data_IF_259227804360
#
_entry.id   IF_259227804360
#
_cell.length_a   1.000
_cell.length_b   1.000
_cell.length_c   1.000
_cell.angle_alpha   90.00
_cell.angle_beta   90.00
_cell.angle_gamma   90.00
#
_symmetry.space_group_name_H-M   'P 1'
#
loop_
_entity.id
_entity.type
_entity.pdbx_description
1 polymer ?
#
# COMPACT_ATOMS: atom_id res chain seq x y z
N UNK A 1 -22.60 -11.09 -0.06
CA UNK A 1 -22.63 -10.02 0.77
C UNK A 1 -21.75 -9.86 1.26
N UNK A 2 -21.10 -10.32 2.24
CA UNK A 2 -20.20 -9.92 2.26
C UNK A 2 -19.26 -9.74 1.40
N UNK A 3 -19.27 -10.75 0.67
CA UNK A 3 -18.36 -11.11 -0.90
C UNK A 3 -18.45 -9.93 -1.74
N UNK A 4 -19.41 -9.55 -1.90
CA UNK A 4 -19.82 -8.77 -2.87
C UNK A 4 -18.92 -7.54 -2.31
N UNK A 5 -19.41 -7.42 -1.51
CA UNK A 5 -18.51 -6.02 0.02
C UNK A 5 -17.31 -6.30 -0.74
N UNK A 6 -16.62 -7.05 -0.29
CA UNK A 6 -14.87 -7.43 -0.52
C UNK A 6 -14.47 -7.18 -1.88
N UNK A 7 -15.50 -7.63 -2.75
CA UNK A 7 -15.19 -7.61 -4.37
C UNK A 7 -15.56 -6.02 -4.84
N UNK A 8 -16.61 -5.76 -4.31
CA UNK A 8 -16.26 -3.71 -4.63
C UNK A 8 -15.67 -3.05 -4.24
N UNK A 9 -15.03 -3.45 -2.92
CA UNK A 9 -13.91 -2.49 -2.27
C UNK A 9 -12.50 -2.54 -3.37
N UNK A 10 -12.14 -4.03 -3.62
CA UNK A 10 -10.90 -4.97 -4.23
C UNK A 10 -11.40 -3.87 -5.84
N UNK A 11 -12.53 -3.46 -6.30
CA UNK A 11 -12.51 -3.11 -7.77
C UNK A 11 -12.13 -1.71 -7.79
N UNK A 12 -12.32 -0.89 -6.17
CA UNK A 12 -12.19 0.83 -6.04
C UNK A 12 -10.83 0.75 -5.50
N UNK A 13 -10.08 -0.29 -5.12
CA UNK A 13 -8.35 -0.58 -4.95
C UNK A 13 -7.81 -0.53 -5.98
N UNK A 14 -8.43 -1.35 -6.84
CA UNK A 14 -7.88 -1.49 -8.10
C UNK A 14 -7.68 -0.30 -8.97
N UNK A 15 -9.21 0.51 -9.38
CA UNK A 15 -8.88 1.64 -9.89
C UNK A 15 -8.35 2.71 -9.10
N UNK A 16 -7.78 2.94 -8.03
CA UNK A 16 -7.33 3.71 -7.53
C UNK A 16 -5.56 3.84 -7.36
N UNK A 17 -5.07 2.16 -7.74
CA UNK A 17 -3.74 1.52 -7.77
C UNK A 17 -3.35 2.32 -9.16
N UNK A 18 -4.28 1.91 -10.00
CA UNK A 18 -4.10 2.45 -11.89
C UNK A 18 -4.21 3.66 -12.33
N UNK A 19 -4.10 4.70 -11.16
CA UNK A 19 -3.99 5.92 -11.06
C UNK A 19 -2.30 6.30 -10.73
N UNK A 20 -1.87 5.17 -9.97
CA UNK A 20 -0.09 5.89 -9.65
C UNK A 20 0.96 5.01 -10.66
N UNK A 21 1.89 5.08 -10.21
CA UNK A 21 3.17 4.21 -10.42
C UNK A 21 3.00 3.38 -10.04
N UNK A 22 3.29 2.02 -10.41
CA UNK A 22 3.54 0.96 -9.47
C UNK A 22 4.10 1.12 -8.35
N UNK A 23 5.09 1.26 -8.64
CA UNK A 23 6.44 1.50 -7.33
C UNK A 23 6.50 2.68 -6.79
N UNK A 24 5.77 3.66 -7.26
CA UNK A 24 5.56 5.15 -6.41
C UNK A 24 4.28 5.42 -6.50
N UNK A 25 3.48 5.84 -5.14
CA UNK A 25 2.27 6.31 -5.22
C UNK A 25 2.40 7.55 -4.23
N UNK A 26 1.68 8.25 -4.74
CA UNK A 26 1.49 9.69 -4.33
C UNK A 26 0.82 9.56 -2.61
N UNK A 27 1.49 10.12 -1.69
CA UNK A 27 0.47 9.84 -0.25
C UNK A 27 -0.25 11.01 -0.05
N UNK A 28 -0.20 11.99 -0.75
CA UNK A 28 -1.56 12.94 -0.72
C UNK A 28 -3.03 12.47 -1.37
N UNK A 29 -2.55 11.54 -2.59
CA UNK A 29 -3.94 10.72 -2.71
C UNK A 29 -4.73 9.78 -1.71
N UNK A 30 -3.87 9.21 -1.45
CA UNK A 30 -3.30 8.17 -0.27
C UNK A 30 -4.49 8.41 0.68
N UNK A 31 -4.01 9.42 1.24
CA UNK A 31 -4.51 9.78 2.45
C UNK A 31 -6.06 10.36 2.73
N UNK A 32 -6.37 10.83 1.25
CA UNK A 32 -7.60 10.95 1.26
C UNK A 32 -8.65 9.51 1.06
N UNK A 33 -7.97 9.20 0.99
CA UNK A 33 -9.14 7.21 1.36
C UNK A 33 -9.29 6.90 1.64
N UNK A 34 -10.73 6.46 2.23
CA UNK A 34 -11.18 5.16 3.35
C UNK A 34 -9.54 4.36 4.17
N UNK A 35 -9.20 4.10 4.72
CA UNK A 35 -8.92 3.10 5.61
C UNK A 35 -8.50 1.73 4.97
N UNK A 36 -9.90 1.33 4.42
CA UNK A 36 -10.55 -0.14 3.95
C UNK A 36 -9.57 0.33 2.35
N UNK A 37 -9.97 1.06 1.34
CA UNK A 37 -9.30 1.26 0.14
C UNK A 37 -7.60 1.50 0.36
N UNK A 38 -7.39 2.44 1.26
CA UNK A 38 -6.06 2.53 1.24
C UNK A 38 -5.27 1.25 1.52
N UNK A 39 -5.34 0.16 2.70
CA UNK A 39 -4.51 -0.70 2.65
C UNK A 39 -4.74 -2.16 1.52
N UNK A 40 -6.10 -1.90 1.11
CA UNK A 40 -6.01 -2.68 -0.41
C UNK A 40 -4.73 -2.24 -1.36
N UNK A 41 -5.12 -0.57 -1.67
CA UNK A 41 -3.78 -0.10 -2.76
C UNK A 41 -2.46 -0.16 -2.05
N UNK A 42 -2.33 -0.48 -0.66
CA UNK A 42 -1.19 -0.62 -0.81
C UNK A 42 -0.42 -2.31 -0.45
N UNK A 43 -1.60 -2.78 -0.48
CA UNK A 43 -1.19 -4.50 -0.80
C UNK A 43 -1.02 -4.56 -2.53
N UNK A 44 -1.58 -4.32 -3.09
CA UNK A 44 -1.58 -4.25 -4.65
C UNK A 44 -0.10 -3.88 -5.16
N UNK A 45 0.22 -2.30 -4.25
CA UNK A 45 2.00 -2.29 -4.84
C UNK A 45 2.78 -2.38 -4.16
N UNK A 46 2.62 -3.58 -3.03
CA UNK A 46 3.73 -4.36 -2.35
C UNK A 46 3.82 -5.82 -2.77
N UNK A 47 2.65 -6.35 -3.64
CA UNK A 47 2.60 -7.61 -4.63
C UNK A 47 3.13 -7.22 -6.29
N UNK A 48 2.43 -6.14 -6.98
CA UNK A 48 3.63 -5.51 -7.84
C UNK A 48 5.06 -5.50 -7.97
N UNK A 49 5.39 -4.71 -6.92
CA UNK A 49 7.03 -4.86 -6.32
C UNK A 49 7.60 -6.26 -6.01
N UNK A 50 7.31 -7.18 -6.25
CA UNK A 50 7.76 -8.40 -6.01
C UNK A 50 7.62 -9.69 -4.87
N UNK A 51 6.25 -8.62 -4.03
CA UNK A 51 5.95 -9.31 -2.58
C UNK A 51 5.35 -10.82 -3.03
N UNK A 52 5.38 -11.99 -2.21
CA UNK A 52 5.13 -13.51 -2.67
C UNK A 52 3.39 -13.20 -2.33
N UNK A 53 2.26 -13.58 -3.21
CA UNK A 53 1.34 -13.60 -3.05
C UNK A 53 0.58 -14.45 -1.52
N UNK A 54 -0.11 -13.77 -0.67
CA UNK A 54 -0.51 -14.10 0.40
C UNK A 54 0.16 -14.03 1.96
N UNK A 55 1.58 -13.27 1.51
CA UNK A 55 2.69 -13.83 2.54
C UNK A 55 2.63 -12.35 3.60
N UNK A 56 1.02 -11.20 2.76
CA UNK A 56 0.89 -10.01 3.47
C UNK A 56 0.06 -10.11 4.58
N UNK A 57 0.50 -9.63 6.07
CA UNK A 57 -0.38 -9.63 7.12
C UNK A 57 -0.50 -8.36 7.71
N UNK A 58 -1.62 -8.00 8.94
CA UNK A 58 -1.48 -7.00 9.31
C UNK A 58 -0.31 -6.35 9.87
N UNK A 59 0.64 -7.11 10.22
CA UNK A 59 2.12 -6.23 10.75
C UNK A 59 2.63 -5.79 9.85
N UNK A 60 2.82 -6.45 8.69
CA UNK A 60 3.07 -6.13 7.44
C UNK A 60 2.83 -4.67 6.77
N UNK A 61 0.94 -4.69 6.91
CA UNK A 61 1.13 -3.23 6.62
C UNK A 61 0.69 -1.94 7.01
N UNK A 62 0.32 -2.36 8.16
CA UNK A 62 0.39 -1.26 9.75
C UNK A 62 1.43 -0.46 9.83
N UNK A 63 2.80 -0.63 9.25
CA UNK A 63 3.84 0.20 9.46
C UNK A 63 3.96 1.21 7.93
N UNK A 64 3.37 0.47 7.05
CA UNK A 64 2.98 1.26 5.79
C UNK A 64 1.93 1.92 5.83
N UNK A 65 1.07 1.59 6.56
CA UNK A 65 -0.07 2.84 6.55
C UNK A 65 0.27 4.13 7.31
N UNK A 66 0.98 3.88 8.64
CA UNK A 66 1.78 4.65 9.33
C UNK A 66 2.35 6.49 8.67
N UNK A 67 3.57 5.05 7.53
CA UNK A 67 3.75 6.00 6.85
C UNK A 67 3.37 7.24 6.01
N UNK A 68 2.12 6.93 6.06
CA UNK A 68 1.10 7.91 5.41
C UNK A 68 -0.28 8.78 5.84
N UNK A 69 -0.45 8.22 7.54
CA UNK A 69 -1.29 9.17 8.74
C UNK A 69 -0.64 9.11 9.37
N UNK A 70 0.72 8.81 9.81
CA UNK A 70 1.35 8.96 11.26
C UNK A 70 3.15 9.01 10.60
N UNK A 71 3.20 9.55 10.28
CA UNK A 71 4.79 10.59 10.23
C UNK A 71 5.33 10.93 11.09
N UNK A 72 6.64 10.31 11.52
CA UNK A 72 7.19 11.19 12.25
C UNK A 72 8.76 11.22 11.79
N UNK A 73 9.30 10.71 11.31
CA UNK A 73 10.44 10.34 10.23
C UNK A 73 10.84 8.68 10.18
N UNK A 74 9.85 8.16 9.95
CA UNK A 74 10.33 6.28 10.17
C UNK A 74 11.14 6.02 9.06
N UNK A 75 11.87 5.30 9.52
CA UNK A 75 12.89 4.40 8.74
C UNK A 75 12.15 3.53 7.56
N UNK A 76 12.62 3.28 6.43
CA UNK A 76 12.02 2.03 5.31
C UNK A 76 11.57 1.08 6.29
N UNK A 77 10.90 0.00 5.46
CA UNK A 77 10.41 -0.94 5.49
C UNK A 77 10.57 -2.14 5.33
N UNK A 78 11.05 -3.08 5.45
CA UNK A 78 11.67 -4.31 4.60
C UNK A 78 10.69 -5.61 4.79
N UNK A 79 9.92 -6.28 3.69
CA UNK A 79 8.95 -7.00 3.69
C UNK A 79 9.17 -8.13 3.07
N UNK A 80 8.21 -9.10 2.89
CA UNK A 80 8.04 -10.24 2.09
C UNK A 80 9.06 -10.38 0.84
N UNK A 81 9.35 -10.99 0.75
CA UNK A 81 10.41 -11.09 -1.12
C UNK A 81 11.13 -10.00 -1.45
N UNK A 82 12.05 -9.91 -0.21
CA UNK A 82 12.89 -8.75 -0.30
C UNK A 82 12.12 -6.83 -1.05
N UNK A 83 10.96 -7.16 -1.00
CA UNK A 83 10.37 -5.71 -0.80
C UNK A 83 10.82 -4.65 0.21
N UNK A 84 11.47 -3.21 -0.25
CA UNK A 84 11.53 -2.40 0.59
C UNK A 84 10.70 -1.65 0.43
N UNK A 85 9.96 -0.40 1.34
CA UNK A 85 9.00 0.59 1.24
C UNK A 85 10.06 1.63 2.06
N UNK A 86 9.67 3.01 1.12
CA UNK A 86 9.92 4.01 1.82
C UNK A 86 9.21 5.50 1.72
N UNK A 87 9.25 6.06 2.64
CA UNK A 87 9.16 7.39 2.16
C UNK A 87 9.87 8.58 1.38
N UNK A 88 9.53 8.98 0.36
CA UNK A 88 10.67 9.95 -0.07
C UNK A 88 9.74 11.18 -0.79
N UNK A 89 9.78 12.42 -0.75
CA UNK A 89 9.44 13.43 -1.23
C UNK A 89 7.87 12.95 -1.44
N UNK A 90 6.93 13.11 -0.58
CA UNK A 90 5.64 12.80 -0.32
C UNK A 90 5.05 11.40 -0.84
N UNK A 91 6.25 10.81 -1.36
CA UNK A 91 5.29 9.13 -2.04
C UNK A 91 6.23 8.00 -0.94
N UNK A 92 5.11 7.04 -1.62
CA UNK A 92 5.57 5.96 -0.74
C UNK A 92 6.23 5.10 -2.55
N UNK A 93 7.96 4.99 -1.89
CA UNK A 93 8.63 4.79 -3.08
C UNK A 93 9.08 2.74 -2.77
N UNK A 94 8.75 1.79 -3.79
CA UNK A 94 9.04 0.44 -3.51
C UNK A 94 10.11 0.02 -4.62
N UNK A 95 11.12 -0.60 -3.90
CA UNK A 95 11.96 -1.60 -4.57
C UNK A 95 12.34 -3.00 -4.25
N UNK A 96 13.07 -3.78 -4.72
CA UNK A 96 13.28 -5.25 -4.41
C UNK A 96 14.85 -5.09 -4.09
#
# INVERSE_FOLDING_TARGET
MLRDDADALDQLAETEFAAHEPLSLEIARLEKLPKAIRTRVLRLAIYAAGAPTGSLGADHITPIEAFITDWSGQGPSDLPGGVRVSRISGRLSLSR
#
